data_IF_234327583905
#
_entry.id   IF_234327583905
#
_cell.length_a   1.000
_cell.length_b   1.000
_cell.length_c   1.000
_cell.angle_alpha   90.00
_cell.angle_beta   90.00
_cell.angle_gamma   90.00
#
_symmetry.space_group_name_H-M   'P 1'
#
loop_
_entity.id
_entity.type
_entity.pdbx_description
1 polymer ?
#
# COMPACT_ATOMS: atom_id res chain seq x y z
N UNK A 1 -22.02 14.81 3.07
CA UNK A 1 -20.81 13.82 3.70
C UNK A 1 -20.44 12.58 2.51
N UNK A 2 -19.95 13.36 1.56
CA UNK A 2 -19.82 12.48 0.04
C UNK A 2 -18.64 11.28 0.75
N UNK A 3 -19.05 10.50 1.11
CA UNK A 3 -18.51 9.14 1.17
C UNK A 3 -18.00 8.07 -0.36
N UNK A 4 -16.69 8.58 -0.83
CA UNK A 4 -16.47 7.38 -1.95
C UNK A 4 -16.38 6.39 -1.80
N UNK A 5 -18.19 5.70 -1.81
CA UNK A 5 -17.89 4.17 -1.65
C UNK A 5 -17.35 3.29 -2.54
N UNK A 6 -16.56 3.75 -3.66
CA UNK A 6 -15.67 3.30 -4.47
C UNK A 6 -14.14 2.89 -3.57
N UNK A 7 -14.14 3.90 -2.44
CA UNK A 7 -12.43 3.69 -1.62
C UNK A 7 -12.39 2.78 -1.41
N UNK A 8 -12.85 2.04 -0.29
CA UNK A 8 -12.96 0.77 0.81
C UNK A 8 -12.68 -0.54 -0.50
N UNK A 9 -13.67 -0.43 -1.91
CA UNK A 9 -13.42 -1.30 -2.36
C UNK A 9 -11.85 -1.62 -3.19
N UNK A 10 -11.64 -0.51 -3.83
CA UNK A 10 -10.17 -0.21 -4.11
C UNK A 10 -9.06 -0.30 -3.18
N UNK A 11 -9.27 -0.26 -1.95
CA UNK A 11 -8.50 -0.81 -1.24
C UNK A 11 -8.41 -2.15 -0.59
N UNK A 12 -9.44 -2.42 -0.54
CA UNK A 12 -9.41 -3.99 -0.70
C UNK A 12 -9.32 -5.00 -2.02
N UNK A 13 -9.36 -4.33 -2.81
CA UNK A 13 -8.46 -5.14 -4.09
C UNK A 13 -7.11 -4.42 -4.41
N UNK A 14 -5.89 -3.95 -4.14
CA UNK A 14 -5.07 -3.17 -4.20
C UNK A 14 -4.51 -4.23 -2.55
N UNK A 15 -5.03 -4.05 -1.65
CA UNK A 15 -4.32 -5.50 -0.83
C UNK A 15 -4.55 -6.49 -0.93
N UNK A 16 -5.38 -7.63 -1.46
CA UNK A 16 -5.89 -8.47 -2.46
C UNK A 16 -4.43 -9.10 -3.44
N UNK A 17 -4.44 -7.65 -4.06
CA UNK A 17 -2.98 -7.88 -5.17
C UNK A 17 -1.99 -8.02 -4.51
N UNK A 18 -1.78 -7.18 -3.28
CA UNK A 18 -0.29 -6.92 -2.30
C UNK A 18 0.13 -8.61 -1.86
N UNK A 19 -1.20 -8.81 -1.03
CA UNK A 19 -0.61 -10.48 -0.84
C UNK A 19 -0.12 -11.09 -1.51
N UNK A 20 -0.91 -11.39 -2.53
CA UNK A 20 -0.74 -12.06 -3.94
C UNK A 20 0.74 -12.06 -4.37
N UNK A 21 1.06 -10.70 -5.01
CA UNK A 21 2.45 -10.33 -5.03
C UNK A 21 3.32 -10.41 -3.93
N UNK A 22 3.40 -10.34 -2.80
CA UNK A 22 4.05 -10.86 -1.70
C UNK A 22 4.65 -12.12 -1.65
N UNK A 23 3.46 -13.09 -1.59
CA UNK A 23 2.74 -14.27 -2.09
C UNK A 23 4.46 -15.24 -3.09
N UNK A 24 3.74 -14.62 -4.40
CA UNK A 24 4.72 -14.85 -5.54
C UNK A 24 6.44 -14.54 -5.21
N UNK A 25 6.50 -12.93 -4.73
CA UNK A 25 7.89 -13.15 -4.68
C UNK A 25 8.06 -14.00 -3.43
N UNK A 26 7.61 -14.67 -2.19
CA UNK A 26 8.40 -15.78 -1.67
C UNK A 26 8.49 -16.60 -2.40
N UNK A 27 7.83 -17.53 -3.54
CA UNK A 27 8.53 -18.26 -4.36
C UNK A 27 8.98 -17.54 -5.49
N UNK A 28 10.01 -16.73 -5.69
CA UNK A 28 10.43 -15.96 -6.70
C UNK A 28 10.03 -16.33 -8.14
N UNK A 29 9.04 -15.92 -8.43
CA UNK A 29 8.36 -16.36 -9.24
C UNK A 29 8.02 -14.00 -9.78
N UNK A 30 7.85 -13.56 -8.69
CA UNK A 30 7.88 -12.20 -8.81
C UNK A 30 8.81 -11.56 -8.47
N UNK A 31 9.60 -10.38 -8.87
CA UNK A 31 10.39 -9.89 -8.17
C UNK A 31 9.85 -9.07 -6.90
N UNK A 32 10.57 -9.07 -5.52
CA UNK A 32 10.26 -8.56 -4.35
C UNK A 32 10.02 -7.20 -4.30
N UNK A 33 10.64 -6.64 -5.18
CA UNK A 33 11.00 -4.82 -5.61
C UNK A 33 8.66 -4.45 -5.74
N UNK A 34 8.33 -4.86 -6.43
CA UNK A 34 6.66 -4.73 -6.98
C UNK A 34 5.97 -5.18 -6.18
N UNK A 35 6.66 -7.07 -5.39
CA UNK A 35 5.47 -6.49 -3.83
C UNK A 35 5.56 -5.10 -2.87
N UNK A 36 6.72 -5.04 -2.88
CA UNK A 36 6.96 -3.74 -1.72
C UNK A 36 6.27 -2.19 -2.92
N UNK A 37 6.10 -2.18 -4.00
CA UNK A 37 5.63 -1.35 -4.10
C UNK A 37 3.93 -1.44 -3.95
N UNK A 38 3.33 -2.56 -4.16
CA UNK A 38 2.07 -2.33 -4.11
C UNK A 38 1.62 -2.51 -2.49
N UNK A 39 2.58 -2.76 -1.68
CA UNK A 39 2.41 -2.45 -0.24
C UNK A 39 2.65 -1.08 0.06
N UNK A 40 3.15 -0.27 -0.88
CA UNK A 40 3.17 1.34 -0.57
C UNK A 40 1.86 1.90 -1.19
N UNK A 41 1.28 1.20 -2.19
CA UNK A 41 0.51 2.13 -2.52
C UNK A 41 -0.60 1.64 -2.05
N UNK A 42 -0.85 0.33 -1.59
CA UNK A 42 -1.95 0.01 -0.38
C UNK A 42 -2.33 1.11 0.85
N UNK A 43 -0.57 1.33 1.06
CA UNK A 43 -0.51 2.25 2.27
C UNK A 43 -1.37 3.96 2.02
N UNK A 44 -0.68 4.39 0.96
CA UNK A 44 -1.25 5.15 0.04
C UNK A 44 -2.34 5.68 0.66
N UNK A 45 -3.34 4.24 0.01
CA UNK A 45 -4.95 4.30 -0.45
C UNK A 45 -5.58 3.99 1.32
N UNK A 46 -4.81 3.76 2.10
CA UNK A 46 -5.46 3.75 3.40
C UNK A 46 -5.04 4.93 4.07
N UNK A 47 -4.16 5.99 3.79
CA UNK A 47 -4.18 7.03 4.07
C UNK A 47 -5.08 8.20 3.32
N UNK A 48 -5.39 8.11 2.31
CA UNK A 48 -6.32 8.94 1.67
C UNK A 48 -8.02 8.24 2.18
N UNK A 49 -8.34 7.38 2.93
CA UNK A 49 -9.01 6.72 3.27
C UNK A 49 -9.32 7.61 4.40
N UNK A 50 -8.28 7.27 5.68
CA UNK A 50 -8.51 7.81 6.77
C UNK A 50 -8.39 9.67 6.87
N UNK A 51 -8.15 9.66 6.02
CA UNK A 51 -8.45 11.29 5.52
C UNK A 51 -9.36 11.88 5.29
N UNK A 52 -10.41 10.89 4.25
CA UNK A 52 -11.92 11.41 4.34
C UNK A 52 -12.88 10.88 5.23
N UNK A 53 -11.93 10.20 6.31
CA UNK A 53 -13.03 10.08 7.66
C UNK A 53 -12.16 10.76 9.04
N UNK A 54 -11.23 11.34 8.50
CA UNK A 54 -11.32 12.13 9.53
C UNK A 54 -10.11 11.60 10.66
N UNK A 55 -9.58 10.80 10.57
CA UNK A 55 -8.87 9.36 11.47
C UNK A 55 -7.14 10.05 11.00
N UNK A 56 -7.13 11.21 11.54
CA UNK A 56 -5.81 12.08 11.38
C UNK A 56 -4.52 11.17 11.81
N UNK A 57 -4.59 10.89 13.29
CA UNK A 57 -3.57 9.72 13.40
C UNK A 57 -3.27 7.96 12.46
N UNK A 58 -4.44 8.08 11.98
CA UNK A 58 -4.33 7.03 11.15
C UNK A 58 -3.63 7.36 9.70
N UNK A 59 -3.86 8.32 9.15
CA UNK A 59 -3.92 9.58 8.24
C UNK A 59 -2.38 9.40 8.02
N UNK A 60 -1.80 9.60 8.92
CA UNK A 60 -0.38 10.12 9.21
C UNK A 60 0.45 9.15 9.56
N UNK A 61 0.29 8.00 10.08
CA UNK A 61 0.71 6.45 10.34
C UNK A 61 0.93 5.64 8.60
N UNK A 62 -0.56 5.64 8.28
CA UNK A 62 -0.49 5.03 6.65
C UNK A 62 0.41 6.05 5.79
N UNK A 63 0.73 6.90 5.61
CA UNK A 63 1.54 8.17 5.15
C UNK A 63 2.78 7.61 5.33
N UNK A 64 3.07 8.04 6.46
CA UNK A 64 4.72 7.42 6.78
C UNK A 64 4.93 5.61 6.63
N UNK A 65 4.06 4.58 6.98
CA UNK A 65 4.45 3.42 6.57
C UNK A 65 4.47 3.43 4.60
N UNK A 66 3.73 3.92 3.84
CA UNK A 66 3.78 4.23 2.51
C UNK A 66 4.94 4.56 2.13
N UNK A 67 5.20 5.55 2.84
CA UNK A 67 6.66 6.26 2.34
C UNK A 67 8.00 5.10 2.79
N UNK A 68 8.26 4.80 3.65
CA UNK A 68 8.95 4.14 4.14
C UNK A 68 9.39 2.36 3.26
N UNK A 69 7.57 1.78 2.89
CA UNK A 69 8.05 0.73 1.66
C UNK A 69 8.40 1.26 0.56
N UNK A 70 8.07 2.88 0.18
CA UNK A 70 8.44 2.91 -1.67
C UNK A 70 9.83 3.33 -1.47
N UNK A 71 10.62 3.82 -0.08
CA UNK A 71 12.02 3.79 0.13
C UNK A 71 12.86 2.41 -0.01
N UNK A 72 12.28 1.63 0.89
CA UNK A 72 12.68 0.38 0.85
C UNK A 72 12.72 -0.44 -0.58
N UNK A 73 11.48 -0.07 -1.71
CA UNK A 73 11.49 -0.32 -2.45
C UNK A 73 12.92 -0.23 -3.55
N UNK A 74 12.95 0.92 -3.53
CA UNK A 74 13.93 1.88 -3.76
C UNK A 74 15.55 1.09 -3.81
N UNK A 75 15.90 0.95 -2.89
CA UNK A 75 16.76 0.87 -2.30
C UNK A 75 17.14 -0.96 -2.71
N UNK A 76 15.98 -1.98 -3.05
CA UNK A 76 16.35 -3.07 -3.16
C UNK A 76 16.56 -2.86 -4.55
N UNK A 77 16.25 -1.87 -5.36
CA UNK A 77 16.11 -1.65 -6.95
C UNK A 77 17.61 -1.94 -7.23
N UNK A 78 18.06 -0.48 -6.23
CA UNK A 78 19.73 -0.07 -6.71
C UNK A 78 20.96 -1.23 -6.34
N UNK A 79 20.50 -2.14 -4.89
CA UNK A 79 21.18 -3.13 -4.66
C UNK A 79 21.29 -4.30 -5.59
#
# INVERSE_FOLDING_TARGET
MYINQSLPYIQFFVGFLSVIAFILAIFNIFPLTIAIFFISLLNFTFAIGAFYQQHYSSFILALAMGFAFSVAGVVIIIK
#
